data_IF_357235154290
#
_entry.id   IF_357235154290
#
_cell.length_a   1.000
_cell.length_b   1.000
_cell.length_c   1.000
_cell.angle_alpha   90.00
_cell.angle_beta   90.00
_cell.angle_gamma   90.00
#
_symmetry.space_group_name_H-M   'P 1'
#
loop_
_entity.id
_entity.type
_entity.pdbx_description
1 polymer ?
#
# COMPACT_ATOMS: atom_id res chain seq x y z
N UNK A 1 15.40 -19.12 11.26
CA UNK A 1 14.65 -17.85 10.51
C UNK A 1 13.69 -17.35 11.33
N UNK A 2 13.59 -15.65 11.04
CA UNK A 2 12.29 -15.51 11.47
C UNK A 2 11.29 -15.64 10.97
N UNK A 3 9.85 -15.67 12.28
CA UNK A 3 9.04 -16.15 11.23
C UNK A 3 8.01 -14.65 11.33
N UNK A 4 6.95 -14.56 10.50
CA UNK A 4 5.69 -13.51 10.16
C UNK A 4 4.88 -13.12 11.92
N UNK A 5 5.07 -14.25 12.65
CA UNK A 5 4.07 -13.73 14.29
C UNK A 5 5.52 -13.21 14.77
N UNK A 6 6.74 -12.84 14.87
CA UNK A 6 7.89 -12.78 15.70
C UNK A 6 7.59 -11.24 15.00
N UNK A 7 6.98 -10.53 14.03
CA UNK A 7 6.82 -8.91 13.68
C UNK A 7 6.44 -8.11 14.77
N UNK A 8 5.35 -8.58 15.43
CA UNK A 8 4.49 -7.83 16.59
C UNK A 8 5.35 -7.72 17.58
N UNK A 9 6.46 -8.29 17.74
CA UNK A 9 7.66 -8.00 18.90
C UNK A 9 8.90 -6.95 18.33
N UNK A 10 8.95 -6.54 17.14
CA UNK A 10 9.89 -5.88 16.12
C UNK A 10 9.49 -4.18 16.19
N UNK A 11 10.34 -3.75 16.66
CA UNK A 11 10.41 -2.25 16.31
C UNK A 11 10.50 -1.38 15.36
N UNK A 12 9.26 -1.83 13.88
CA UNK A 12 9.52 -1.12 13.00
C UNK A 12 9.05 -0.12 12.94
N UNK A 13 9.21 0.90 12.26
CA UNK A 13 8.80 1.80 11.37
C UNK A 13 7.71 1.89 10.94
N UNK A 14 6.72 2.71 11.59
CA UNK A 14 5.28 2.02 11.08
C UNK A 14 5.15 2.14 9.53
N UNK A 15 5.69 2.86 8.28
CA UNK A 15 5.41 2.86 7.10
C UNK A 15 5.87 1.38 6.78
N UNK A 16 7.13 0.63 7.39
CA UNK A 16 7.49 -0.55 6.63
C UNK A 16 6.30 -1.35 7.16
N UNK A 17 5.66 -1.78 8.32
CA UNK A 17 4.95 -2.55 8.68
C UNK A 17 3.13 -2.35 8.00
N UNK A 18 2.84 -1.18 7.55
CA UNK A 18 2.15 -1.03 6.88
C UNK A 18 2.25 -1.65 5.82
N UNK A 19 2.80 -1.24 4.94
CA UNK A 19 3.99 -2.05 3.27
C UNK A 19 3.91 -3.63 3.38
N UNK A 20 4.19 -3.98 4.73
CA UNK A 20 4.54 -5.31 4.89
C UNK A 20 2.83 -6.16 4.89
N UNK A 21 1.99 -5.27 5.51
CA UNK A 21 0.45 -5.74 5.75
C UNK A 21 -0.03 -5.87 4.31
N UNK A 22 0.02 -4.66 3.94
CA UNK A 22 -0.39 -4.39 1.91
C UNK A 22 0.25 -5.56 1.16
N UNK A 23 1.06 -6.33 1.32
CA UNK A 23 1.99 -7.25 0.61
C UNK A 23 1.30 -8.29 0.41
N UNK A 24 0.57 -8.52 1.79
CA UNK A 24 -0.36 -10.19 1.17
C UNK A 24 -1.59 -9.77 0.64
N UNK A 25 -2.18 -8.22 0.56
CA UNK A 25 -3.34 -9.12 -0.56
C UNK A 25 -3.39 -8.02 -2.12
N UNK A 26 -1.83 -6.92 -2.12
CA UNK A 26 -1.68 -6.57 -3.07
C UNK A 26 -1.02 -7.58 -4.01
N UNK A 27 0.32 -7.93 -3.14
CA UNK A 27 1.53 -8.80 -3.84
C UNK A 27 2.26 -7.79 -5.13
N UNK A 28 2.37 -6.81 -4.69
CA UNK A 28 3.20 -6.00 -5.34
C UNK A 28 4.96 -6.00 -5.15
N UNK A 29 5.44 -5.24 -5.84
CA UNK A 29 7.18 -4.91 -4.99
C UNK A 29 7.35 -4.36 -4.27
N UNK A 30 8.22 -3.78 -2.85
CA UNK A 30 8.22 -3.94 -1.85
C UNK A 30 8.14 -2.18 -1.98
N UNK A 31 8.86 -1.31 -3.28
CA UNK A 31 8.85 -0.10 -4.05
C UNK A 31 7.31 0.84 -4.01
N UNK A 32 6.58 -0.16 -4.74
CA UNK A 32 5.18 0.43 -4.79
C UNK A 32 4.21 0.13 -3.62
N UNK A 33 4.67 -0.86 -2.68
CA UNK A 33 3.90 -1.24 -1.37
C UNK A 33 4.33 0.35 -0.37
N UNK A 34 5.72 0.50 -0.35
CA UNK A 34 5.48 1.87 0.17
C UNK A 34 4.90 3.06 -0.14
N UNK A 35 4.94 2.99 -1.59
CA UNK A 35 4.43 4.31 -2.37
C UNK A 35 3.18 4.56 -2.19
N UNK A 36 2.21 2.89 -2.16
CA UNK A 36 0.84 3.22 -1.47
C UNK A 36 0.48 3.35 -0.12
N UNK A 37 1.57 3.12 0.56
CA UNK A 37 1.94 3.28 2.07
C UNK A 37 1.63 4.49 2.11
N UNK A 38 2.49 5.09 1.41
CA UNK A 38 2.65 6.84 2.16
C UNK A 38 1.68 7.74 1.76
N UNK A 39 1.03 7.34 -0.01
CA UNK A 39 -0.47 7.61 -0.21
C UNK A 39 -1.40 7.24 0.70
N UNK A 40 -1.53 6.26 1.32
CA UNK A 40 -2.75 5.71 2.20
C UNK A 40 -2.91 6.99 3.22
N UNK A 41 -1.55 7.44 3.99
CA UNK A 41 -1.37 8.39 5.04
C UNK A 41 -1.81 9.37 4.63
N UNK A 42 -1.28 10.21 3.59
CA UNK A 42 -1.49 11.64 2.68
C UNK A 42 -3.24 11.09 2.58
N UNK A 43 -3.65 10.55 2.32
CA UNK A 43 -4.83 10.66 1.89
C UNK A 43 -6.18 10.28 3.07
N UNK A 44 -5.72 9.69 3.94
CA UNK A 44 -6.17 9.58 5.55
C UNK A 44 -6.27 11.04 6.09
N UNK A 45 -4.89 11.95 5.82
CA UNK A 45 -4.76 13.25 6.69
C UNK A 45 -5.57 14.48 5.48
N UNK A 46 -6.36 13.82 4.67
CA UNK A 46 -7.46 14.58 3.55
C UNK A 46 -5.91 15.51 2.35
N UNK A 47 -5.00 15.23 2.62
CA UNK A 47 -3.88 16.15 1.48
C UNK A 47 -4.19 15.28 -0.07
N UNK A 48 -4.57 14.21 -0.24
CA UNK A 48 -4.90 13.76 -0.85
C UNK A 48 -5.93 12.95 -1.47
N UNK A 49 -6.76 12.98 -2.69
CA UNK A 49 -8.11 12.16 -3.07
C UNK A 49 -7.80 11.59 -3.72
N UNK A 50 -7.14 11.10 -4.67
CA UNK A 50 -6.49 10.28 -5.70
C UNK A 50 -5.53 9.42 -5.53
N UNK A 51 -4.89 8.51 -6.17
CA UNK A 51 -3.55 8.08 -6.21
C UNK A 51 -3.31 7.77 -7.81
N UNK A 52 -2.15 8.65 -8.62
CA UNK A 52 -2.16 8.50 -9.85
C UNK A 52 -0.61 7.83 -10.27
N UNK A 53 -1.23 7.01 -10.55
CA UNK A 53 -0.04 5.78 -11.68
C UNK A 53 -0.08 5.68 -13.07
N UNK A 54 0.72 5.26 -13.65
CA UNK A 54 0.59 4.63 -15.25
C UNK A 54 1.31 2.98 -15.07
N UNK A 55 1.46 2.65 -14.00
CA UNK A 55 1.94 1.28 -13.65
C UNK A 55 0.70 0.38 -13.29
N UNK A 56 0.62 -0.74 -14.84
CA UNK A 56 -0.15 -1.45 -15.52
C UNK A 56 -0.52 -2.49 -13.94
N UNK A 57 0.98 -2.73 -13.25
CA UNK A 57 0.94 -3.56 -12.33
C UNK A 57 -0.37 -3.17 -10.62
N UNK A 58 0.29 -2.05 -10.71
CA UNK A 58 -0.81 -1.04 -9.95
C UNK A 58 -2.11 -1.19 -10.16
N UNK A 59 -2.41 -0.41 -11.67
CA UNK A 59 -3.77 -0.43 -12.31
C UNK A 59 -4.49 -1.61 -11.92
N UNK A 60 -4.22 -2.93 -12.05
CA UNK A 60 -4.61 -4.29 -11.88
C UNK A 60 -5.57 -4.37 -10.31
N UNK A 61 -4.83 -3.59 -9.54
CA UNK A 61 -4.62 -3.86 -7.83
C UNK A 61 -5.74 -2.70 -7.62
N UNK A 62 -6.24 -1.86 -8.33
CA UNK A 62 -7.38 -0.77 -7.95
C UNK A 62 -8.61 -0.84 -7.36
N UNK A 63 -8.98 -1.91 -7.43
CA UNK A 63 -10.31 -2.87 -7.03
C UNK A 63 -9.66 -3.08 -5.62
N UNK A 64 -9.05 -3.95 -5.32
CA UNK A 64 -8.89 -4.08 -3.79
C UNK A 64 -7.76 -2.76 -3.25
N UNK A 65 -7.45 -1.90 -3.38
CA UNK A 65 -6.71 -0.97 -3.16
C UNK A 65 -7.85 0.51 -2.65
N UNK A 66 -9.28 0.02 -3.34
CA UNK A 66 -10.28 0.86 -2.95
C UNK A 66 -11.08 0.22 -1.81
N UNK A 67 -10.86 -1.01 -1.83
CA UNK A 67 -11.85 -2.08 -0.74
C UNK A 67 -10.95 -2.04 0.47
N UNK A 68 -9.77 -2.36 0.08
CA UNK A 68 -9.33 -2.31 1.53
C UNK A 68 -8.25 -0.82 2.07
N UNK A 69 -7.96 -0.02 1.46
CA UNK A 69 -7.61 1.15 1.74
C UNK A 69 -8.30 2.54 1.34
N UNK A 70 -9.44 2.05 0.77
CA UNK A 70 -9.97 3.36 0.52
C UNK A 70 -9.61 4.29 -0.64
N UNK A 71 -8.52 3.84 -1.06
CA UNK A 71 -8.34 4.85 -2.09
C UNK A 71 -8.59 4.41 -3.63
N UNK A 72 -8.74 5.69 -4.23
CA UNK A 72 -9.40 5.75 -5.75
C UNK A 72 -7.64 6.00 -6.38
N UNK A 73 -7.28 4.92 -7.31
CA UNK A 73 -6.55 5.11 -8.23
C UNK A 73 -7.12 5.29 -9.23
N UNK A 74 -6.32 6.25 -10.52
CA UNK A 74 -6.38 6.84 -11.72
C UNK A 74 -5.00 6.29 -12.71
N UNK A 75 -5.47 6.26 -13.85
CA UNK A 75 -4.19 5.79 -14.36
C UNK A 75 -5.18 5.90 -15.80
N UNK A 76 -3.71 5.88 -16.94
CA UNK A 76 -4.03 5.60 -18.74
C UNK A 76 -3.27 4.34 -18.73
N UNK A 77 -4.22 3.19 -18.95
CA UNK A 77 -3.56 2.13 -19.16
C UNK A 77 -3.44 1.41 -20.80
#
# INVERSE_FOLDING_TARGET
EAKLADLDHLKLFHKFSDAINLATELKLRTLDLLHIAYASQLMKEGLIKFFVTFDSEILDKKEIILKNIGMKVIGNS
#
